data_IF_442570786584
#
_entry.id   IF_442570786584
#
_cell.length_a   1.000
_cell.length_b   1.000
_cell.length_c   1.000
_cell.angle_alpha   90.00
_cell.angle_beta   90.00
_cell.angle_gamma   90.00
#
_symmetry.space_group_name_H-M   'P 1'
#
loop_
_entity.id
_entity.type
_entity.pdbx_description
1 polymer ?
#
# COMPACT_ATOMS: atom_id res chain seq x y z
N UNK A 1 14.39 1.24 13.08
CA UNK A 1 13.17 0.92 12.85
C UNK A 1 13.60 0.47 11.44
N UNK A 2 13.75 -0.60 10.34
CA UNK A 2 14.52 -0.39 9.29
C UNK A 2 13.32 0.69 9.18
N UNK A 3 13.80 1.17 7.65
CA UNK A 3 12.93 2.29 6.87
C UNK A 3 12.20 1.53 5.75
N UNK A 4 11.08 1.69 5.08
CA UNK A 4 10.58 1.11 4.05
C UNK A 4 11.61 0.80 2.89
N UNK A 5 12.70 1.49 2.18
CA UNK A 5 13.57 0.94 1.56
C UNK A 5 14.62 -0.13 1.77
N UNK A 6 14.64 -0.06 3.06
CA UNK A 6 15.85 -1.75 3.72
C UNK A 6 15.05 -2.56 3.70
N UNK A 7 13.58 -2.53 3.98
CA UNK A 7 12.78 -3.54 3.96
C UNK A 7 12.71 -4.16 2.23
N UNK A 8 12.27 -3.36 1.56
CA UNK A 8 12.03 -3.74 -0.18
C UNK A 8 13.80 -4.13 -0.68
N UNK A 9 14.77 -3.62 -0.04
CA UNK A 9 16.05 -4.02 -0.89
C UNK A 9 16.35 -5.30 -0.14
N UNK A 10 16.00 -6.05 1.02
CA UNK A 10 16.12 -7.12 1.78
C UNK A 10 15.00 -7.91 1.21
N UNK A 11 14.09 -7.71 0.80
CA UNK A 11 12.99 -8.79 0.39
C UNK A 11 13.23 -8.84 -1.60
N UNK A 12 14.33 -8.06 -2.41
CA UNK A 12 14.63 -8.16 -3.63
C UNK A 12 13.45 -7.75 -4.95
N UNK A 13 13.72 -6.88 -5.57
CA UNK A 13 13.02 -6.39 -7.03
C UNK A 13 11.98 -7.31 -7.39
N UNK A 14 12.61 -8.57 -7.07
CA UNK A 14 11.34 -9.38 -8.19
C UNK A 14 10.66 -10.55 -7.61
N UNK A 15 11.02 -10.17 -6.56
CA UNK A 15 9.89 -10.74 -5.14
C UNK A 15 8.77 -9.37 -4.95
N UNK A 16 8.86 -8.51 -5.42
CA UNK A 16 7.66 -7.50 -5.20
C UNK A 16 7.10 -7.06 -6.24
N UNK A 17 5.44 -6.78 -6.33
CA UNK A 17 4.87 -5.95 -7.42
C UNK A 17 4.10 -4.89 -6.69
N UNK A 18 3.95 -4.30 -7.85
CA UNK A 18 3.12 -3.04 -7.36
C UNK A 18 1.89 -2.65 -8.01
N UNK A 19 0.87 -2.19 -7.42
CA UNK A 19 -0.22 -2.16 -7.82
C UNK A 19 -0.67 -0.93 -7.55
N UNK A 20 -1.37 0.44 -8.55
CA UNK A 20 -1.76 1.55 -8.07
C UNK A 20 -3.22 1.43 -7.37
N UNK A 21 -3.69 2.28 -5.94
CA UNK A 21 -4.17 1.67 -5.40
C UNK A 21 -6.15 2.25 -6.09
N UNK A 22 -5.43 3.28 -7.35
CA UNK A 22 -6.76 3.52 -8.03
C UNK A 22 -7.55 2.56 -9.04
N UNK A 23 -6.61 1.80 -9.34
CA UNK A 23 -6.73 0.60 -10.50
C UNK A 23 -7.30 -0.50 -9.46
N UNK A 24 -7.08 -0.79 -8.28
CA UNK A 24 -7.39 -2.01 -7.30
C UNK A 24 -8.66 -2.25 -6.64
N UNK A 25 -9.44 -1.43 -7.11
CA UNK A 25 -10.91 -1.61 -6.42
C UNK A 25 -11.63 -2.40 -7.01
N UNK A 26 -11.89 -3.13 -5.86
CA UNK A 26 -13.16 -4.49 -6.01
C UNK A 26 -14.28 -4.64 -5.46
N UNK A 27 -14.50 -3.42 -4.90
CA UNK A 27 -15.89 -3.23 -4.55
C UNK A 27 -16.50 -1.80 -4.88
N UNK A 28 -17.43 -1.72 -5.35
CA UNK A 28 -18.16 -0.41 -6.21
C UNK A 28 -19.56 -0.01 -5.97
N UNK A 29 -20.30 0.27 -5.29
CA UNK A 29 -21.60 0.33 -4.80
C UNK A 29 -22.29 1.54 -5.27
N UNK A 30 -23.26 0.76 -5.84
CA UNK A 30 -24.29 2.18 -6.89
C UNK A 30 -24.87 3.30 -6.09
N UNK A 31 -24.80 4.72 -6.12
CA UNK A 31 -25.13 5.28 -5.68
C UNK A 31 -26.65 5.46 -6.42
N UNK A 32 -28.06 5.94 -5.21
CA UNK A 32 -28.90 6.07 -5.97
C UNK A 32 -29.02 6.94 -7.47
N UNK A 33 -28.16 7.89 -7.38
CA UNK A 33 -28.41 8.60 -9.03
C UNK A 33 -27.37 8.55 -9.83
N UNK A 34 -26.45 7.07 -9.71
CA UNK A 34 -25.69 6.53 -10.51
C UNK A 34 -24.43 6.29 -10.80
N UNK A 35 -23.86 7.11 -9.35
CA UNK A 35 -22.30 7.16 -9.13
C UNK A 35 -21.90 5.36 -8.57
N UNK A 36 -20.51 5.31 -8.95
CA UNK A 36 -19.56 4.28 -7.97
C UNK A 36 -19.14 4.33 -6.75
N UNK A 37 -19.10 3.77 -5.64
CA UNK A 37 -18.34 4.30 -4.58
C UNK A 37 -17.61 3.04 -3.99
N UNK A 38 -16.35 3.35 -3.80
CA UNK A 38 -15.05 2.30 -3.33
C UNK A 38 -14.63 2.76 -2.04
N UNK A 39 -14.38 1.85 -1.08
CA UNK A 39 -13.74 2.02 0.32
C UNK A 39 -12.72 1.20 0.48
N UNK A 40 -11.38 1.88 0.91
CA UNK A 40 -10.13 1.62 2.03
C UNK A 40 -9.88 2.41 3.02
N UNK A 41 -9.25 2.15 4.03
CA UNK A 41 -9.04 2.46 5.24
C UNK A 41 -7.53 2.96 5.27
N UNK A 42 -7.21 3.95 5.33
CA UNK A 42 -6.09 4.55 5.17
C UNK A 42 -5.76 6.28 6.51
N UNK A 43 -4.90 6.37 6.90
CA UNK A 43 -4.34 7.13 7.56
C UNK A 43 -3.43 8.66 7.21
N UNK A 44 -3.17 8.11 5.38
CA UNK A 44 -2.64 8.79 4.92
C UNK A 44 -3.08 9.76 4.13
N UNK A 45 -4.51 9.97 4.07
CA UNK A 45 -5.48 11.18 3.79
C UNK A 45 -6.71 11.35 4.70
N UNK A 46 -6.77 12.77 5.39
CA UNK A 46 -7.94 12.88 5.90
C UNK A 46 -9.11 12.88 5.02
N UNK A 47 -10.59 13.38 5.48
CA UNK A 47 -11.29 13.22 4.84
C UNK A 47 -11.71 14.78 4.28
N UNK A 48 -10.99 15.86 4.36
CA UNK A 48 -10.63 16.90 3.46
C UNK A 48 -10.01 17.06 2.93
N UNK A 49 -8.87 15.99 2.93
CA UNK A 49 -7.96 15.81 1.16
C UNK A 49 -8.65 15.68 0.07
N UNK A 50 -9.71 15.13 0.01
CA UNK A 50 -10.29 14.50 -0.76
C UNK A 50 -11.04 15.90 -1.82
N UNK A 51 -11.32 16.97 -1.04
CA UNK A 51 -11.79 18.39 -1.87
C UNK A 51 -11.12 19.31 -2.47
N UNK A 52 -10.45 19.16 -3.65
CA UNK A 52 -9.43 19.35 -4.35
C UNK A 52 -8.51 18.75 -5.53
N UNK A 53 -7.75 18.89 -5.85
CA UNK A 53 -6.87 18.10 -6.40
C UNK A 53 -6.16 17.54 -5.50
N UNK A 54 -5.97 15.96 -5.74
CA UNK A 54 -5.00 14.78 -5.04
C UNK A 54 -4.16 15.16 -4.94
N UNK A 55 -3.41 15.77 -3.58
CA UNK A 55 -1.99 16.00 -3.31
C UNK A 55 -1.40 14.47 -2.78
N UNK A 56 -1.83 13.38 -2.26
CA UNK A 56 -1.10 12.16 -2.13
C UNK A 56 -2.01 11.38 -3.12
N UNK A 57 -0.41 10.38 -3.66
CA UNK A 57 -1.58 9.30 -4.04
C UNK A 57 -0.52 7.77 -3.45
N UNK A 58 -1.48 6.43 -3.27
CA UNK A 58 -1.29 5.74 -2.57
C UNK A 58 -0.68 4.39 -3.87
N UNK A 59 0.38 3.53 -3.45
CA UNK A 59 0.69 2.39 -4.17
C UNK A 59 0.41 0.83 -3.30
N UNK A 60 -0.21 0.14 -3.70
CA UNK A 60 0.04 -0.92 -2.97
C UNK A 60 0.90 -2.10 -3.36
N UNK A 61 1.62 -2.17 -1.93
CA UNK A 61 3.18 -3.03 -2.62
C UNK A 61 2.75 -4.57 -2.04
N UNK A 62 2.58 -5.57 -3.28
CA UNK A 62 2.67 -6.72 -3.41
C UNK A 62 3.91 -7.33 -3.05
N UNK A 63 4.47 -8.30 -1.96
CA UNK A 63 5.58 -9.30 -1.92
C UNK A 63 5.35 -10.77 -1.93
N UNK A 64 6.24 -11.08 -2.04
CA UNK A 64 6.23 -12.69 -1.61
C UNK A 64 6.75 -13.34 -0.15
N UNK A 65 5.67 -14.20 0.44
CA UNK A 65 5.44 -14.16 1.82
C UNK A 65 6.48 -14.33 2.45
N UNK A 66 7.07 -15.49 1.78
CA UNK A 66 7.95 -15.83 2.87
C UNK A 66 9.36 -15.17 2.65
N UNK A 67 9.95 -14.20 1.62
CA UNK A 67 10.83 -13.05 1.51
C UNK A 67 10.66 -12.37 2.17
N UNK A 68 9.04 -12.00 2.47
CA UNK A 68 8.76 -10.95 3.73
C UNK A 68 9.56 -11.13 5.07
N UNK A 69 9.07 -12.26 5.49
CA UNK A 69 9.12 -12.64 6.92
C UNK A 69 10.68 -13.14 6.91
N UNK A 70 11.52 -13.81 5.85
CA UNK A 70 12.62 -13.32 6.19
C UNK A 70 14.01 -12.14 6.50
N UNK A 71 13.08 -11.03 5.04
CA UNK A 71 13.39 -9.89 5.87
C UNK A 71 13.50 -9.16 6.83
N UNK A 72 12.05 -9.50 7.39
CA UNK A 72 11.71 -9.22 8.95
C UNK A 72 12.40 -9.64 9.66
N UNK A 73 13.03 -10.99 9.65
CA UNK A 73 13.85 -11.46 11.21
C UNK A 73 15.07 -10.63 10.38
N UNK A 74 15.66 -10.88 9.26
CA UNK A 74 17.16 -10.13 8.93
C UNK A 74 17.14 -8.60 9.53
N UNK A 75 16.25 -8.41 9.48
CA UNK A 75 16.25 -6.62 9.84
C UNK A 75 16.26 -6.79 11.08
N UNK A 76 15.44 -7.31 11.75
CA UNK A 76 15.52 -7.42 13.59
C UNK A 76 16.78 -7.75 13.89
N UNK A 77 17.31 -8.69 13.75
CA UNK A 77 18.37 -9.26 14.07
C UNK A 77 19.63 -8.59 13.73
N UNK A 78 19.68 -7.56 12.66
CA UNK A 78 21.10 -6.41 12.53
C UNK A 78 20.91 -5.38 13.02
N UNK A 79 19.61 -5.04 13.90
CA UNK A 79 19.25 -4.01 14.96
C UNK A 79 19.59 -4.65 16.19
N UNK A 80 19.82 -5.61 16.79
CA UNK A 80 20.56 -5.97 18.23
C UNK A 80 22.06 -6.01 17.73
#
# INVERSE_FOLDING_TARGET
>A
MAGLTELLNEIGDENLSFQTLHQSVTGAAKKRNGDTEVKFVTTGIRPGDLYGRLKKTAVIVWMDADKFDAALLSLQNKAD
#
